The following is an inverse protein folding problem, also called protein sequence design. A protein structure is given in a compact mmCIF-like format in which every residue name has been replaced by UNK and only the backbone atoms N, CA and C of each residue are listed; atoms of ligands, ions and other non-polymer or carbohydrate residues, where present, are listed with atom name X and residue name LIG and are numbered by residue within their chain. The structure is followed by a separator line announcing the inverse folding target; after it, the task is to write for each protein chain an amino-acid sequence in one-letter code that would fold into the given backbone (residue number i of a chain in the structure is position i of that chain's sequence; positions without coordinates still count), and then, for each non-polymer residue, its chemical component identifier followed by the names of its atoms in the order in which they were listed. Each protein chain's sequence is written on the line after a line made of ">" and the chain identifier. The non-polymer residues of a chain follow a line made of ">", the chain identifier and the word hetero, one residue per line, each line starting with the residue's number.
data_IF_602748946662
#
_entry.id   IF_602748946662
#
_cell.length_a   1.000
_cell.length_b   1.000
_cell.length_c   1.000
_cell.angle_alpha   90.00
_cell.angle_beta   90.00
_cell.angle_gamma   90.00
#
_symmetry.space_group_name_H-M   'P 1'
#
loop_
_entity.id
_entity.type
_entity.pdbx_description
1 polymer ?
#
# COMPACT_ATOMS: atom_id res chain seq x y z
N UNK A 1 -3.39 27.68 36.56
CA UNK A 1 -4.36 28.14 37.32
C UNK A 1 -4.97 29.55 36.93
N UNK A 2 -3.61 30.46 37.41
CA UNK A 2 -3.91 31.67 36.71
C UNK A 2 -4.70 31.97 35.45
N UNK A 3 -4.48 30.90 33.93
CA UNK A 3 -4.71 31.29 32.88
C UNK A 3 -6.80 31.30 32.71
N UNK A 4 -6.95 30.04 33.62
CA UNK A 4 -8.72 30.18 33.37
C UNK A 4 -9.13 31.24 34.04
N UNK A 5 -8.68 31.65 35.37
CA UNK A 5 -9.34 33.04 36.00
C UNK A 5 -9.04 33.50 34.75
N UNK A 6 -8.34 34.12 33.85
CA UNK A 6 -8.23 35.10 32.90
C UNK A 6 -8.95 35.21 31.74
N UNK A 7 -9.45 33.72 31.42
CA UNK A 7 -10.26 33.30 30.12
C UNK A 7 -11.55 32.94 30.78
N UNK A 8 -11.97 33.56 32.24
CA UNK A 8 -13.06 33.57 32.71
C UNK A 8 -13.45 34.79 32.83
N UNK A 9 -12.28 35.93 33.09
CA UNK A 9 -12.38 37.59 33.11
C UNK A 9 -12.96 38.21 31.62
N UNK A 10 -12.82 37.44 30.28
CA UNK A 10 -12.89 38.03 29.26
C UNK A 10 -13.56 37.67 28.81
N UNK A 11 -14.72 36.27 29.50
CA UNK A 11 -16.46 36.62 28.63
C UNK A 11 -16.27 34.68 28.72
N UNK A 12 -15.22 33.79 28.50
CA UNK A 12 -15.53 32.10 28.29
C UNK A 12 -15.40 31.88 27.09
N UNK A 13 -15.89 31.11 26.70
CA UNK A 13 -16.17 30.13 25.13
C UNK A 13 -17.33 30.30 24.94
N UNK A 14 -16.89 31.83 24.29
CA UNK A 14 -18.24 32.15 22.98
C UNK A 14 -18.20 31.81 21.83
N UNK A 15 -19.16 31.67 21.44
CA UNK A 15 -20.04 30.97 20.14
C UNK A 15 -18.69 31.32 18.90
N UNK A 16 -17.93 32.55 19.06
CA UNK A 16 -16.96 32.96 17.66
C UNK A 16 -15.85 32.10 18.15
N UNK A 17 -15.39 31.79 19.62
CA UNK A 17 -14.39 31.04 20.26
C UNK A 17 -14.39 29.30 19.74
N UNK A 18 -15.35 28.56 20.22
CA UNK A 18 -16.18 27.88 19.20
C UNK A 18 -16.39 27.81 18.00
N UNK A 19 -16.59 28.66 16.92
CA UNK A 19 -16.15 28.70 15.54
C UNK A 19 -15.09 28.40 15.33
N UNK A 20 -14.20 29.28 15.54
CA UNK A 20 -12.53 29.25 15.26
C UNK A 20 -12.23 28.20 15.59
N UNK A 21 -12.48 27.63 16.99
CA UNK A 21 -11.88 25.69 17.68
C UNK A 21 -12.05 25.29 16.26
N UNK A 22 -13.47 24.95 15.79
CA UNK A 22 -14.08 23.81 15.13
C UNK A 22 -13.13 24.38 13.79
N UNK A 23 -13.18 25.42 13.04
CA UNK A 23 -12.13 25.72 11.86
C UNK A 23 -10.52 25.25 12.23
N UNK A 24 -10.24 25.12 13.18
CA UNK A 24 -9.06 24.94 13.36
C UNK A 24 -8.63 23.92 13.71
N UNK A 25 -9.55 22.61 13.55
CA UNK A 25 -9.42 21.42 14.38
C UNK A 25 -10.13 20.57 12.95
N UNK A 26 -11.01 21.25 11.81
CA UNK A 26 -11.25 20.94 10.23
C UNK A 26 -10.03 20.41 9.57
N UNK A 27 -9.40 21.38 9.53
CA UNK A 27 -8.02 21.05 8.70
C UNK A 27 -7.31 20.04 8.93
N UNK A 28 -6.62 19.77 10.54
CA UNK A 28 -6.18 18.17 10.26
C UNK A 28 -7.12 17.11 10.21
N UNK A 29 -8.41 17.14 10.75
CA UNK A 29 -9.32 16.25 10.05
C UNK A 29 -9.13 15.62 8.61
N UNK A 30 -9.07 16.95 7.40
CA UNK A 30 -8.98 16.40 5.76
C UNK A 30 -7.33 15.97 5.63
N UNK A 31 -6.11 16.57 6.24
CA UNK A 31 -5.13 15.70 6.29
C UNK A 31 -4.85 14.25 6.84
N UNK A 32 -5.72 14.22 8.05
CA UNK A 32 -5.40 12.36 8.24
C UNK A 32 -6.21 11.58 7.58
N UNK A 33 -7.13 11.98 6.90
CA UNK A 33 -7.91 11.00 5.85
C UNK A 33 -7.08 11.34 4.87
N UNK A 34 -6.40 12.35 4.16
CA UNK A 34 -5.29 12.12 3.06
C UNK A 34 -4.04 10.94 3.03
N UNK A 35 -3.58 11.22 4.28
CA UNK A 35 -2.77 10.09 4.83
C UNK A 35 -3.23 8.73 4.58
N UNK A 36 -4.74 8.58 5.53
CA UNK A 36 -5.07 7.14 5.47
C UNK A 36 -5.67 6.63 4.29
N UNK A 37 -5.81 7.71 2.94
CA UNK A 37 -6.29 7.07 1.56
C UNK A 37 -4.89 6.86 0.81
N UNK A 38 -3.66 6.60 1.68
CA UNK A 38 -2.83 6.44 0.67
C UNK A 38 -2.40 5.06 0.43
N UNK A 39 -3.35 4.51 1.75
CA UNK A 39 -3.18 2.63 1.81
C UNK A 39 -4.34 2.22 1.15
N UNK A 40 -4.90 2.89 0.14
CA UNK A 40 -6.16 2.35 -1.07
C UNK A 40 -5.23 2.67 -2.32
N UNK A 41 -4.56 3.58 -2.37
CA UNK A 41 -3.76 4.06 -3.43
C UNK A 41 -2.62 3.04 -3.97
N UNK A 42 -2.05 2.97 -2.60
CA UNK A 42 -0.81 2.09 -3.26
C UNK A 42 -0.49 0.72 -1.82
N UNK A 43 -1.50 0.34 -2.24
CA UNK A 43 -1.67 -1.09 -1.37
C UNK A 43 -0.54 -2.09 -1.69
N UNK A 44 0.16 -2.71 -0.79
CA UNK A 44 0.26 -4.25 -0.83
C UNK A 44 -0.64 -5.55 -1.32
N UNK A 45 -0.58 -5.75 -2.33
CA UNK A 45 -1.98 -6.56 -2.90
C UNK A 45 -0.73 -7.82 -3.35
N UNK A 46 -1.63 -9.02 -2.62
CA UNK A 46 -1.31 -10.64 -2.88
C UNK A 46 -1.30 -10.70 -4.69
N UNK A 47 -0.17 -11.03 -4.92
CA UNK A 47 -0.32 -11.40 -6.32
C UNK A 47 1.05 -12.43 -6.98
N UNK A 48 0.51 -13.05 -7.71
CA UNK A 48 1.28 -14.08 -8.52
C UNK A 48 1.79 -14.09 -10.22
N UNK A 49 2.80 -14.70 -10.52
CA UNK A 49 2.76 -14.52 -11.88
C UNK A 49 1.73 -15.02 -12.58
N UNK A 50 1.25 -14.53 -14.10
CA UNK A 50 0.63 -15.10 -14.75
C UNK A 50 1.21 -15.79 -15.80
N UNK A 51 0.23 -17.29 -15.98
CA UNK A 51 0.52 -18.33 -16.60
C UNK A 51 0.71 -18.38 -18.18
N UNK A 52 2.10 -18.35 -18.57
CA UNK A 52 2.30 -18.17 -20.15
C UNK A 52 1.34 -19.44 -20.60
N UNK A 53 0.45 -18.66 -21.69
CA UNK A 53 -0.33 -19.96 -22.63
C UNK A 53 -1.80 -19.86 -21.87
N UNK A 54 -2.37 -19.47 -20.80
CA UNK A 54 -3.67 -19.91 -20.06
C UNK A 54 -3.78 -18.28 -20.13
N UNK A 55 -5.08 -18.22 -21.17
CA UNK A 55 -5.92 -16.47 -21.56
C UNK A 55 -7.08 -15.85 -20.40
N UNK A 56 -7.25 -16.93 -19.56
CA UNK A 56 -8.04 -16.61 -18.12
C UNK A 56 -7.70 -16.59 -17.42
N UNK A 57 -6.73 -16.34 -16.74
CA UNK A 57 -5.59 -16.68 -15.55
C UNK A 57 -6.03 -15.54 -14.44
N UNK A 58 -7.08 -15.92 -13.47
CA UNK A 58 -7.42 -15.30 -12.40
C UNK A 58 -6.34 -15.60 -11.09
N UNK A 59 -6.05 -14.60 -10.19
CA UNK A 59 -5.04 -15.18 -8.69
C UNK A 59 -5.96 -16.12 -7.87
N UNK A 60 -7.93 -16.16 -7.95
CA UNK A 60 -7.86 -17.16 -7.60
C UNK A 60 -7.92 -18.32 -7.89
N UNK A 61 -7.66 -19.27 -7.37
CA UNK A 61 -7.86 -21.33 -7.98
C UNK A 61 -9.12 -21.14 -8.20
N UNK A 62 -9.67 -22.08 -9.46
CA UNK A 62 -10.37 -21.52 -10.34
C UNK A 62 -10.76 -23.34 -10.23
N UNK A 63 -10.32 -24.33 -10.46
CA UNK A 63 -10.00 -25.72 -10.29
C UNK A 63 -8.67 -26.59 -10.11
N UNK A 64 -9.10 -27.33 -9.88
CA UNK A 64 -7.49 -28.45 -9.36
C UNK A 64 -7.11 -29.09 -10.88
N UNK A 65 -7.21 -28.93 -12.07
CA UNK A 65 -5.65 -28.29 -13.25
C UNK A 65 -5.20 -27.07 -12.90
N UNK A 66 -5.92 -25.75 -12.60
CA UNK A 66 -5.26 -24.59 -12.39
C UNK A 66 -4.59 -24.80 -11.29
N UNK A 67 -5.11 -25.46 -10.37
CA UNK A 67 -3.78 -25.36 -8.89
C UNK A 67 -2.81 -26.07 -8.83
N UNK A 68 -2.57 -27.51 -10.03
CA UNK A 68 -1.38 -27.88 -10.31
C UNK A 68 -0.64 -27.45 -11.06
N UNK A 69 -1.32 -26.63 -12.42
CA UNK A 69 -0.18 -25.37 -12.89
C UNK A 69 0.03 -24.90 -12.48
N UNK A 70 -0.36 -24.10 -11.04
CA UNK A 70 0.31 -23.11 -10.10
C UNK A 70 1.44 -23.93 -9.68
N UNK A 71 1.45 -24.69 -9.03
CA UNK A 71 2.32 -25.73 -8.52
C UNK A 71 3.07 -25.97 -9.07
N UNK A 72 3.24 -26.00 -10.48
CA UNK A 72 4.25 -26.54 -11.71
C UNK A 72 5.00 -25.46 -12.13
N UNK A 73 4.12 -24.06 -12.30
CA UNK A 73 5.06 -22.79 -12.54
C UNK A 73 5.25 -22.08 -11.45
N UNK A 74 4.91 -22.23 -10.09
CA UNK A 74 5.38 -20.95 -9.30
C UNK A 74 6.08 -21.73 -8.30
N UNK A 75 7.68 -21.65 -8.27
CA UNK A 75 8.27 -22.04 -7.32
C UNK A 75 7.79 -21.91 -5.78
N UNK A 76 7.78 -22.77 -5.02
CA UNK A 76 7.61 -23.04 -3.36
C UNK A 76 9.23 -22.66 -2.69
N UNK A 77 9.10 -22.05 -1.86
CA UNK A 77 10.36 -22.14 -0.49
C UNK A 77 9.58 -22.62 0.84
N UNK A 78 10.61 -22.60 1.50
CA UNK A 78 10.39 -23.40 2.87
C UNK A 78 10.61 -22.23 3.84
N UNK A 79 9.98 -21.13 4.55
CA UNK A 79 9.91 -20.28 5.05
C UNK A 79 9.42 -20.74 6.65
N UNK A 80 9.99 -20.53 7.89
CA UNK A 80 9.73 -20.62 8.81
C UNK A 80 8.64 -22.00 8.90
N UNK A 81 9.27 -23.37 8.51
CA UNK A 81 8.58 -24.45 8.20
C UNK A 81 7.06 -24.69 7.55
N UNK A 82 6.92 -23.40 7.22
CA UNK A 82 5.74 -23.88 6.02
C UNK A 82 6.18 -22.93 4.75
N UNK A 83 5.56 -23.65 3.75
CA UNK A 83 5.36 -23.87 2.26
C UNK A 83 5.24 -22.63 2.11
N UNK A 84 5.49 -21.38 1.27
CA UNK A 84 5.36 -20.37 0.59
C UNK A 84 5.75 -20.57 -0.74
N UNK A 85 4.79 -19.59 -1.37
CA UNK A 85 4.84 -19.07 -2.89
C UNK A 85 5.49 -18.54 -3.17
N UNK A 86 6.93 -18.45 -4.05
CA UNK A 86 7.98 -17.31 -4.79
C UNK A 86 6.71 -16.52 -6.23
N UNK A 87 6.07 -15.74 -5.66
CA UNK A 87 5.28 -14.98 -6.21
C UNK A 87 5.81 -13.89 -7.57
N UNK A 88 6.78 -13.80 -7.29
CA UNK A 88 8.04 -13.05 -8.25
C UNK A 88 8.99 -13.75 -9.54
N UNK A 89 9.29 -14.86 -9.12
CA UNK A 89 9.72 -15.60 -10.13
C UNK A 89 8.83 -17.12 -10.92
N UNK A 90 8.77 -17.42 -11.82
CA UNK A 90 8.41 -18.89 -12.59
C UNK A 90 9.48 -19.61 -13.16
N UNK A 91 9.25 -20.87 -13.50
CA UNK A 91 9.84 -22.14 -14.79
C UNK A 91 9.55 -21.49 -15.66
N UNK A 92 9.91 -21.61 -16.43
CA UNK A 92 10.22 -21.42 -17.86
C UNK A 92 9.93 -22.29 -18.48
N UNK A 93 10.05 -23.58 -17.96
CA UNK A 93 9.97 -25.34 -18.97
C UNK A 93 8.94 -25.58 -17.67
N UNK A 94 8.19 -26.74 -18.07
CA UNK A 94 7.00 -27.30 -17.29
C UNK A 94 7.79 -28.72 -17.25
N UNK A 95 8.76 -28.67 -17.26
CA UNK A 95 9.35 -29.89 -16.47
C UNK A 95 9.51 -29.84 -15.06
N UNK A 96 8.93 -30.66 -14.18
CA UNK A 96 8.93 -30.90 -12.69
C UNK A 96 10.82 -31.43 -12.16
N UNK A 97 11.73 -31.10 -13.32
CA UNK A 97 12.97 -31.64 -12.87
C UNK A 97 13.55 -30.10 -12.21
N UNK A 98 14.78 -30.86 -10.94
CA UNK A 98 15.20 -29.99 -10.47
C UNK A 98 16.14 -28.82 -10.89
N UNK A 99 16.08 -28.80 -12.79
CA UNK A 99 16.86 -28.03 -13.37
C UNK A 99 16.35 -26.70 -14.23
N UNK A 100 14.96 -27.05 -13.81
CA UNK A 100 14.19 -25.70 -14.45
C UNK A 100 14.88 -24.34 -13.85
N UNK A 101 15.28 -23.77 -15.45
CA UNK A 101 15.41 -22.40 -15.28
C UNK A 101 14.33 -21.43 -14.45
N UNK A 102 15.07 -20.62 -13.28
CA UNK A 102 13.72 -19.74 -12.70
C UNK A 102 13.85 -18.56 -13.46
N UNK A 103 12.99 -17.71 -13.89
CA UNK A 103 12.98 -16.45 -14.88
C UNK A 103 12.39 -15.63 -14.02
N UNK A 104 12.82 -14.34 -14.16
CA UNK A 104 11.75 -13.02 -13.44
C UNK A 104 10.40 -12.96 -14.08
N UNK A 105 9.37 -12.99 -13.57
CA UNK A 105 7.84 -12.44 -14.14
C UNK A 105 8.09 -11.06 -14.59
N UNK A 106 7.41 -10.96 -15.93
CA UNK A 106 6.61 -9.71 -16.85
C UNK A 106 5.43 -9.53 -16.38
N UNK A 107 4.56 -10.41 -16.84
CA UNK A 107 3.17 -10.53 -16.00
C UNK A 107 2.51 -11.14 -14.74
N UNK A 108 1.61 -10.56 -14.22
CA UNK A 108 1.43 -10.32 -13.05
C UNK A 108 -0.19 -10.64 -12.96
N UNK A 109 -0.89 -11.61 -12.00
CA UNK A 109 -2.12 -11.63 -11.97
C UNK A 109 -2.43 -11.21 -10.03
N UNK A 110 -3.37 -10.39 -10.16
CA UNK A 110 -3.67 -10.09 -8.48
C UNK A 110 -4.84 -10.28 -8.12
N UNK A 111 -4.67 -10.56 -6.45
CA UNK A 111 -6.06 -10.58 -5.50
C UNK A 111 -6.49 -9.39 -6.01
N UNK A 112 -7.83 -9.94 -5.81
CA UNK A 112 -9.29 -9.02 -6.45
C UNK A 112 -10.51 -8.96 -5.56
N UNK A 113 -10.15 -9.38 -4.06
CA UNK A 113 -11.22 -9.72 -3.14
C UNK A 113 -11.41 -8.54 -2.31
N UNK A 114 -10.34 -7.70 -1.86
CA UNK A 114 -10.20 -6.32 -1.60
C UNK A 114 -10.29 -5.21 -2.37
N UNK A 115 -9.46 -5.39 -3.16
CA UNK A 115 -9.00 -3.86 -4.15
C UNK A 115 -9.34 -4.72 -5.16
N UNK A 116 -10.54 -3.96 -6.04
CA UNK A 116 -10.63 -3.87 -7.59
C UNK A 116 -9.66 -3.56 -8.78
N UNK A 117 -8.93 -2.30 -8.49
CA UNK A 117 -8.13 -1.46 -8.98
C UNK A 117 -7.18 -1.15 -8.34
N UNK A 118 -6.01 -0.42 -8.22
CA UNK A 118 -5.11 0.16 -6.99
C UNK A 118 -4.03 0.46 -8.52
N UNK A 119 -3.17 1.47 -7.72
CA UNK A 119 -1.58 1.88 -8.65
C UNK A 119 -0.88 0.95 -8.94
N UNK A 120 -0.72 0.27 -7.62
CA UNK A 120 0.28 -0.78 -7.43
C UNK A 120 0.04 -1.91 -8.92
N UNK A 121 -1.26 -2.30 -8.69
CA UNK A 121 -1.66 -3.16 -9.64
C UNK A 121 -1.50 -2.39 -11.39
N UNK A 122 -1.91 -1.29 -11.26
CA UNK A 122 -2.24 -1.06 -13.27
C UNK A 122 -0.57 -0.65 -13.19
N UNK A 123 -0.10 -0.15 -12.42
CA UNK A 123 1.27 -0.12 -12.82
C UNK A 123 2.35 -1.05 -12.84
N UNK A 124 2.17 -2.20 -12.07
CA UNK A 124 3.09 -3.31 -11.74
C UNK A 124 3.66 -2.78 -10.98
N UNK A 125 3.61 -2.50 -10.02
CA UNK A 125 4.87 -1.92 -9.05
C UNK A 125 5.12 -3.06 -7.83
N UNK A 126 5.22 -4.32 -8.05
CA UNK A 126 5.66 -5.54 -7.22
C UNK A 126 6.92 -6.16 -7.68
N UNK A 127 7.13 -7.08 -6.93
CA UNK A 127 8.65 -7.58 -6.73
C UNK A 127 9.86 -6.57 -6.73
N UNK A 128 10.83 -6.47 -8.13
CA UNK A 128 11.58 -5.81 -8.06
C UNK A 128 11.06 -3.92 -8.33
N UNK A 129 10.37 -3.93 -8.52
CA UNK A 129 9.60 -2.45 -8.65
C UNK A 129 8.43 -2.15 -7.36
N UNK A 130 8.76 -2.93 -6.27
CA UNK A 130 8.27 -2.60 -4.60
C UNK A 130 8.56 -1.51 -4.16
N UNK A 131 9.75 -1.33 -4.26
CA UNK A 131 10.74 -0.17 -3.60
C UNK A 131 9.94 1.09 -4.59
N UNK A 132 9.82 1.54 -5.72
CA UNK A 132 8.92 3.02 -5.83
C UNK A 132 7.81 2.82 -5.02
N UNK A 133 6.99 1.99 -4.80
CA UNK A 133 5.97 1.93 -3.51
C UNK A 133 6.20 2.59 -2.79
N UNK A 134 7.60 2.16 -2.57
CA UNK A 134 8.24 2.31 -0.56
C UNK A 134 8.48 3.78 -0.60
N UNK A 135 9.45 4.39 -2.15
CA UNK A 135 10.01 5.48 -2.73
C UNK A 135 8.45 6.90 -2.14
N UNK A 136 7.64 6.21 -2.80
CA UNK A 136 6.47 7.06 -3.06
C UNK A 136 6.10 7.96 -1.88
N UNK A 137 5.66 6.56 -0.42
CA UNK A 137 5.17 7.13 0.75
C UNK A 137 6.31 7.98 1.39
N UNK A 138 7.86 7.13 1.25
CA UNK A 138 8.62 8.43 1.56
C UNK A 138 8.79 9.66 1.82
N UNK A 139 8.88 9.69 -0.23
CA UNK A 139 8.81 11.32 -0.12
C UNK A 139 7.80 12.01 0.22
N UNK A 140 6.17 11.75 0.55
CA UNK A 140 5.36 11.77 1.09
C UNK A 140 5.51 12.57 2.37
N UNK A 141 5.68 11.71 2.90
CA UNK A 141 6.12 12.10 4.65
C UNK A 141 7.65 12.90 4.77
N UNK A 142 8.68 12.77 4.16
CA UNK A 142 9.81 14.06 3.97
C UNK A 142 9.32 15.18 3.40
N UNK A 143 8.21 15.31 2.66
CA UNK A 143 7.06 16.37 1.56
C UNK A 143 6.80 17.19 3.28
N UNK A 144 6.07 15.85 3.99
CA UNK A 144 5.17 16.84 5.07
C UNK A 144 6.13 17.24 6.47
N UNK A 145 6.62 16.61 6.55
CA UNK A 145 7.83 17.00 7.48
C UNK A 145 8.49 18.34 7.07
N UNK A 146 8.98 18.58 6.11
CA UNK A 146 9.68 19.59 5.64
C UNK A 146 8.22 20.98 5.90
N UNK A 147 7.43 20.60 5.42
CA UNK A 147 5.96 21.53 5.32
C UNK A 147 5.74 21.92 6.36
N UNK A 148 5.89 21.26 7.89
CA UNK A 148 6.16 21.24 9.24
C UNK A 148 6.70 21.99 9.52
N UNK A 149 8.49 22.12 9.14
CA UNK A 149 9.44 23.15 9.86
C UNK A 149 9.11 24.08 9.28
N UNK A 150 8.44 24.83 8.02
CA UNK A 150 8.32 25.46 7.36
C UNK A 150 7.36 26.64 7.70
N UNK A 151 5.93 26.04 8.00
CA UNK A 151 5.16 26.30 8.27
C UNK A 151 5.38 26.50 10.11
N UNK A 152 5.20 25.85 10.68
CA UNK A 152 6.19 26.30 12.02
C UNK A 152 6.88 28.01 11.81
N UNK A 153 7.54 27.59 11.33
CA UNK A 153 8.52 29.10 11.33
C UNK A 153 7.69 30.12 10.25
N UNK A 154 6.99 29.99 9.83
CA UNK A 154 6.03 31.16 9.06
C UNK A 154 4.81 30.98 10.22
N UNK A 155 4.38 30.70 11.07
CA UNK A 155 3.39 30.90 12.18
C UNK A 155 4.21 31.53 13.24
N UNK A 156 5.45 31.53 13.33
CA UNK A 156 5.97 32.25 14.85
C UNK A 156 6.08 33.70 14.04
N UNK A 157 6.25 34.22 13.19
CA UNK A 157 6.54 35.34 12.59
C UNK A 157 5.34 36.13 12.28
#
# INVERSE_FOLDING_TARGET
>A
MKYDEIIEGVGGCGSYQKFILTLLYAVPVFDGLQIGSLVFIVPEIAHRCAIPGLPNDTYEVQDTDHADLIKAYIPQYIEDGERKYNNCYFYSNETLDDNGTIHACNSWVYDKSQYQTSVTSDMNLVCGRSIFTSHVKTAFFVGAFIMFLIGGWISDK
#
